data_IF_386015376345
#
_entry.id   IF_386015376345
#
_cell.length_a   1.000
_cell.length_b   1.000
_cell.length_c   1.000
_cell.angle_alpha   90.00
_cell.angle_beta   90.00
_cell.angle_gamma   90.00
#
_symmetry.space_group_name_H-M   'P 1'
#
loop_
_entity.id
_entity.type
_entity.pdbx_description
1 polymer ?
#
# COMPACT_ATOMS: atom_id res chain seq x y z
N UNK A 1 42.42 25.12 17.45
CA UNK A 1 41.14 25.43 17.74
C UNK A 1 40.37 25.61 16.22
N UNK A 2 39.64 24.51 15.74
CA UNK A 2 39.10 24.30 14.19
C UNK A 2 38.34 22.96 14.22
N UNK A 3 37.71 22.87 14.40
CA UNK A 3 37.08 21.29 14.46
C UNK A 3 35.20 20.68 14.58
N UNK A 4 34.57 22.11 14.66
CA UNK A 4 33.53 21.96 15.09
C UNK A 4 32.79 22.63 13.75
N UNK A 5 32.77 22.74 13.05
CA UNK A 5 32.06 23.39 11.26
C UNK A 5 31.87 21.68 10.68
N UNK A 6 31.70 20.66 10.61
CA UNK A 6 31.74 19.43 9.93
C UNK A 6 30.73 18.85 9.95
N UNK A 7 29.68 18.92 11.39
CA UNK A 7 28.51 18.26 11.99
C UNK A 7 27.36 18.98 11.25
N UNK A 8 27.46 19.91 11.30
CA UNK A 8 25.83 20.97 11.06
C UNK A 8 25.59 21.34 9.60
N UNK A 9 26.81 20.75 8.59
CA UNK A 9 26.38 20.59 7.57
C UNK A 9 25.66 19.20 6.58
N UNK A 10 26.44 18.81 7.25
CA UNK A 10 26.06 17.20 7.05
C UNK A 10 24.25 16.75 7.01
N UNK A 11 23.73 17.40 8.80
CA UNK A 11 22.40 17.52 8.83
C UNK A 11 21.54 18.21 7.76
N UNK A 12 22.00 19.06 7.66
CA UNK A 12 21.02 20.34 6.55
C UNK A 12 21.00 19.33 4.93
N UNK A 13 21.86 18.89 4.76
CA UNK A 13 22.15 18.41 3.54
C UNK A 13 21.17 17.12 3.04
N UNK A 14 21.30 16.43 4.41
CA UNK A 14 20.13 15.23 4.51
C UNK A 14 18.54 15.35 4.86
N UNK A 15 18.23 16.28 5.57
CA UNK A 15 17.18 17.26 5.58
C UNK A 15 16.64 17.74 4.62
N UNK A 16 17.25 18.15 3.55
CA UNK A 16 16.41 18.94 2.53
C UNK A 16 16.46 18.00 1.11
N UNK A 17 17.51 16.84 1.45
CA UNK A 17 17.20 15.42 0.53
C UNK A 17 15.50 14.78 0.61
N UNK A 18 15.27 14.39 2.11
CA UNK A 18 14.39 13.98 2.55
C UNK A 18 13.09 15.08 2.15
N UNK A 19 12.98 16.37 2.55
CA UNK A 19 12.41 17.06 2.02
C UNK A 19 11.86 17.11 0.58
N UNK A 20 12.70 17.16 -0.23
CA UNK A 20 12.22 17.28 -1.65
C UNK A 20 12.34 15.46 -1.99
N UNK A 21 12.29 14.72 -1.22
CA UNK A 21 11.43 13.53 -1.64
C UNK A 21 10.36 13.29 -1.27
N UNK A 22 9.83 13.50 -0.46
CA UNK A 22 8.44 13.66 0.07
C UNK A 22 7.84 14.85 -0.48
N UNK A 23 8.36 16.11 -1.01
CA UNK A 23 7.66 16.99 -1.79
C UNK A 23 7.20 16.25 -3.17
N UNK A 24 8.63 15.73 -4.03
CA UNK A 24 7.92 14.47 -5.11
C UNK A 24 7.21 13.51 -5.13
N UNK A 25 7.35 12.88 -3.87
CA UNK A 25 6.18 12.10 -3.61
C UNK A 25 4.76 12.59 -3.56
N UNK A 26 4.70 13.52 -2.63
CA UNK A 26 3.31 14.42 -3.09
C UNK A 26 2.60 14.95 -4.33
N UNK A 27 4.13 15.31 -5.09
CA UNK A 27 3.33 15.98 -6.15
C UNK A 27 3.12 14.79 -7.56
N UNK A 28 3.94 13.58 -7.39
CA UNK A 28 3.35 12.02 -7.75
C UNK A 28 1.92 11.96 -7.89
N UNK A 29 1.54 12.15 -6.35
CA UNK A 29 0.24 11.84 -6.40
C UNK A 29 -0.80 12.86 -6.62
N UNK A 30 -0.49 13.93 -7.31
CA UNK A 30 -1.33 15.23 -7.75
C UNK A 30 -1.54 14.73 -9.32
N UNK A 31 -0.68 14.30 -9.69
CA UNK A 31 -0.26 14.45 -11.28
C UNK A 31 -1.19 12.80 -11.52
N UNK A 32 -2.60 12.54 -11.09
CA UNK A 32 -3.45 11.24 -11.92
C UNK A 32 -4.28 12.27 -12.92
N UNK A 33 -3.81 12.07 -14.02
CA UNK A 33 -4.47 11.92 -15.44
C UNK A 33 -5.64 11.39 -14.60
N UNK A 34 -6.54 11.18 -14.84
CA UNK A 34 -8.30 10.62 -14.80
C UNK A 34 -8.63 9.94 -15.86
N UNK A 35 -8.04 8.82 -16.51
CA UNK A 35 -8.42 8.29 -17.83
C UNK A 35 -9.56 6.71 -17.18
N UNK A 36 -10.94 7.95 -16.82
CA UNK A 36 -11.71 6.94 -17.08
C UNK A 36 -12.24 6.77 -18.82
N UNK A 37 -11.84 6.06 -19.26
CA UNK A 37 -12.33 5.39 -20.43
C UNK A 37 -11.05 3.90 -21.08
N UNK A 38 -11.62 2.99 -20.54
CA UNK A 38 -10.94 1.81 -21.00
C UNK A 38 -11.37 2.44 -22.67
N UNK A 39 -10.56 2.47 -23.42
CA UNK A 39 -10.00 1.85 -24.91
C UNK A 39 -10.03 0.12 -24.71
N UNK A 40 -10.70 -0.77 -25.57
CA UNK A 40 -10.50 -2.03 -25.85
C UNK A 40 -9.34 -2.10 -26.80
N UNK A 41 -7.88 -2.13 -25.75
CA UNK A 41 -6.88 -2.64 -26.44
C UNK A 41 -5.07 -2.29 -25.78
N UNK A 42 -5.91 -1.67 -24.44
CA UNK A 42 -4.59 -1.19 -23.70
C UNK A 42 -4.35 -2.42 -23.00
N UNK A 43 -2.93 -2.56 -22.92
CA UNK A 43 -1.94 -3.80 -22.30
C UNK A 43 -2.73 -4.71 -21.34
N UNK A 44 -3.61 -5.64 -21.69
CA UNK A 44 -4.22 -6.94 -21.22
C UNK A 44 -2.83 -8.47 -20.77
N UNK A 45 -1.56 -7.18 -20.27
CA UNK A 45 -0.26 -8.07 -20.09
C UNK A 45 0.24 -7.78 -18.66
N UNK A 46 1.85 -7.63 -18.59
CA UNK A 46 2.40 -7.36 -17.73
C UNK A 46 2.39 -5.75 -16.98
N UNK A 47 2.02 -4.95 -17.74
CA UNK A 47 2.47 -3.34 -18.07
C UNK A 47 0.73 -3.46 -17.31
N UNK A 48 -0.64 -3.49 -17.78
CA UNK A 48 -2.03 -3.98 -17.19
C UNK A 48 -1.95 -4.13 -15.86
N UNK A 49 -1.46 -5.10 -15.02
CA UNK A 49 -1.22 -5.57 -13.80
C UNK A 49 -0.67 -4.59 -13.50
N UNK A 50 0.78 -3.93 -13.48
CA UNK A 50 1.78 -3.15 -13.02
C UNK A 50 1.04 -1.94 -12.86
N UNK A 51 0.15 -1.29 -14.09
CA UNK A 51 -0.18 -0.23 -13.61
C UNK A 51 -1.48 -0.05 -12.44
N UNK A 52 -2.43 -1.06 -12.99
CA UNK A 52 -3.62 -1.26 -11.86
C UNK A 52 -3.41 -1.12 -10.26
N UNK A 53 -2.79 -1.68 -9.98
CA UNK A 53 -2.62 -0.88 -8.20
C UNK A 53 -1.79 0.50 -7.84
N UNK A 54 -1.01 0.91 -9.05
CA UNK A 54 -0.55 2.09 -8.92
C UNK A 54 -1.67 3.71 -8.91
N UNK A 55 -2.47 3.08 -9.93
CA UNK A 55 -3.44 4.25 -10.23
C UNK A 55 -4.65 4.02 -9.51
N UNK A 56 -5.20 2.36 -8.77
CA UNK A 56 -6.33 2.41 -7.63
C UNK A 56 -5.76 3.17 -6.42
N UNK A 57 -6.32 4.47 -6.01
CA UNK A 57 -5.97 4.61 -5.11
C UNK A 57 -6.49 3.45 -3.98
N UNK A 58 -7.09 3.08 -3.88
CA UNK A 58 -7.75 1.99 -2.38
C UNK A 58 -6.24 0.76 -2.49
N UNK A 59 -5.54 0.96 -3.67
CA UNK A 59 -4.63 -0.10 -3.66
C UNK A 59 -3.92 0.54 -3.17
N UNK A 60 -3.26 1.72 -3.45
CA UNK A 60 -2.11 2.58 -2.93
C UNK A 60 -2.03 2.50 -1.31
N UNK A 61 -3.08 3.15 -1.11
CA UNK A 61 -3.71 3.17 0.52
C UNK A 61 -3.23 1.74 1.59
N UNK A 62 -4.06 0.71 0.49
CA UNK A 62 -3.65 -0.45 1.46
C UNK A 62 -2.54 -0.93 1.15
N UNK A 63 -1.53 -0.99 0.29
CA UNK A 63 -0.35 -1.31 -0.05
C UNK A 63 0.85 -0.72 1.20
N UNK A 64 0.77 0.67 0.92
CA UNK A 64 1.62 1.03 1.48
C UNK A 64 0.85 1.52 3.03
N UNK A 65 -0.07 1.29 3.67
CA UNK A 65 -0.41 0.73 5.10
C UNK A 65 0.02 -0.34 5.80
N UNK A 66 0.12 -1.38 5.02
CA UNK A 66 0.84 -2.92 5.15
C UNK A 66 2.08 -2.88 5.57
N UNK A 67 2.79 -1.66 4.50
CA UNK A 67 4.26 -0.97 4.75
C UNK A 67 4.71 -0.28 5.87
N UNK A 68 4.20 0.45 5.68
CA UNK A 68 4.04 1.84 7.10
C UNK A 68 3.52 0.60 8.61
N UNK A 69 3.04 -0.31 8.46
CA UNK A 69 2.88 -1.18 9.74
C UNK A 69 3.90 -2.15 9.90
N UNK A 70 4.11 -2.63 8.91
CA UNK A 70 5.48 -3.67 9.09
C UNK A 70 6.33 -2.68 9.67
N UNK A 71 6.94 -1.91 9.32
CA UNK A 71 7.82 -0.82 9.61
C UNK A 71 7.70 -0.52 11.06
N UNK A 72 6.72 0.19 11.53
CA UNK A 72 6.22 0.62 12.70
C UNK A 72 6.33 -0.79 13.77
N UNK A 73 6.16 -2.17 13.26
CA UNK A 73 6.29 -3.20 14.31
C UNK A 73 7.70 -3.67 14.13
N UNK A 74 7.97 -3.60 13.48
CA UNK A 74 10.29 -4.00 13.05
C UNK A 74 9.79 -5.57 12.94
N UNK A 75 11.41 -5.98 12.92
CA UNK A 75 11.36 -6.84 12.83
C UNK A 75 10.41 -8.09 13.38
N UNK A 76 10.41 -9.87 12.87
CA UNK A 76 10.07 -9.60 11.95
C UNK A 76 9.15 -9.46 10.67
N UNK A 77 8.19 -8.17 11.15
CA UNK A 77 6.86 -7.75 10.72
C UNK A 77 6.88 -6.77 9.21
N UNK A 78 8.07 -6.39 9.54
CA UNK A 78 8.51 -5.42 8.29
C UNK A 78 8.90 -5.91 6.78
N UNK A 79 8.93 -7.64 6.73
CA UNK A 79 9.50 -8.42 5.78
C UNK A 79 7.94 -9.44 5.77
N UNK A 80 7.68 -9.85 6.99
CA UNK A 80 6.71 -10.96 7.22
C UNK A 80 5.36 -10.56 6.61
N UNK A 81 4.99 -8.83 7.14
CA UNK A 81 3.79 -8.55 6.50
C UNK A 81 3.59 -8.04 4.50
N UNK A 82 4.61 -7.87 4.29
CA UNK A 82 4.73 -7.17 2.86
C UNK A 82 4.77 -8.69 1.95
N UNK A 83 5.62 -9.98 3.07
CA UNK A 83 5.58 -11.26 1.83
C UNK A 83 3.58 -12.13 1.94
N UNK A 84 3.40 -11.81 3.18
CA UNK A 84 2.37 -12.33 3.52
C UNK A 84 1.37 -11.94 2.29
N UNK A 85 1.28 -10.81 2.23
CA UNK A 85 0.25 -10.04 1.79
C UNK A 85 -0.46 -10.62 0.34
N UNK A 86 0.75 -10.25 -0.89
CA UNK A 86 0.71 -10.52 -2.03
C UNK A 86 0.61 -11.86 -2.40
N UNK A 87 1.39 -13.00 -1.58
CA UNK A 87 0.78 -14.82 -1.58
C UNK A 87 -0.55 -14.92 -1.38
N UNK A 88 -1.31 -14.21 -0.15
CA UNK A 88 -2.32 -14.56 0.52
C UNK A 88 -3.69 -14.05 -0.90
N UNK A 89 -3.01 -12.68 -1.18
CA UNK A 89 -4.05 -11.89 -2.42
C UNK A 89 -3.35 -12.68 -3.68
N UNK A 90 -2.66 -13.25 -4.14
CA UNK A 90 -2.72 -14.40 -4.76
C UNK A 90 -4.05 -15.08 -5.31
N UNK A 91 -3.98 -16.10 -3.95
CA UNK A 91 -4.71 -17.06 -3.12
C UNK A 91 -6.40 -16.21 -3.72
N UNK A 92 -6.42 -15.22 -3.13
CA UNK A 92 -7.96 -14.35 -3.00
C UNK A 92 -8.04 -14.13 -4.99
N UNK A 93 -6.73 -13.83 -5.71
CA UNK A 93 -6.99 -13.59 -7.01
C UNK A 93 -7.64 -15.02 -7.68
N UNK A 94 -7.09 -16.45 -7.58
CA UNK A 94 -7.18 -17.25 -7.89
C UNK A 94 -8.56 -18.10 -7.87
N UNK A 95 -9.45 -17.40 -6.44
CA UNK A 95 -11.09 -17.55 -6.20
C UNK A 95 -11.72 -16.65 -7.07
N UNK A 96 -11.29 -15.53 -7.46
CA UNK A 96 -12.02 -14.29 -8.00
C UNK A 96 -12.11 -15.00 -9.70
N UNK A 97 -11.05 -15.61 -9.89
CA UNK A 97 -10.82 -15.88 -11.77
C UNK A 97 -12.11 -17.29 -11.86
N UNK A 98 -12.08 -18.01 -10.84
CA UNK A 98 -12.51 -19.21 -11.27
C UNK A 98 -13.97 -19.05 -10.46
N UNK A 99 -14.35 -17.71 -10.18
CA UNK A 99 -15.96 -17.11 -10.31
C UNK A 99 -16.06 -17.66 -8.52
N UNK A 100 -15.67 -18.31 -7.84
CA UNK A 100 -16.17 -18.01 -6.59
C UNK A 100 -16.38 -17.13 -5.77
N UNK A 101 -18.18 -16.97 -5.30
CA UNK A 101 -18.62 -15.36 -4.69
C UNK A 101 -17.70 -15.50 -3.67
N UNK A 102 -17.76 -13.98 -3.41
CA UNK A 102 -17.13 -13.72 -1.98
C UNK A 102 -17.80 -12.35 -1.44
N UNK A 103 -18.77 -12.83 -0.79
CA UNK A 103 -20.23 -11.68 -0.18
C UNK A 103 -18.56 -10.33 0.41
N UNK A 104 -19.56 -9.36 -0.43
CA UNK A 104 -18.88 -7.95 0.45
C UNK A 104 -17.34 -7.48 0.10
N UNK A 105 -16.64 -8.14 -1.06
CA UNK A 105 -15.78 -7.60 -1.81
C UNK A 105 -15.45 -5.59 -1.49
N UNK A 106 -16.05 -5.61 -1.60
CA UNK A 106 -15.59 -3.56 -1.72
C UNK A 106 -15.64 -3.41 0.03
N UNK A 107 -16.84 -3.58 0.39
CA UNK A 107 -16.60 -3.85 1.86
C UNK A 107 -15.11 -3.76 2.92
N UNK A 108 -15.11 -5.59 2.33
CA UNK A 108 -13.54 -6.06 2.88
C UNK A 108 -12.47 -5.09 2.36
N UNK A 109 -12.47 -4.44 1.33
CA UNK A 109 -11.45 -3.79 0.81
C UNK A 109 -11.52 -2.66 1.29
N UNK A 110 -12.05 -1.47 1.98
CA UNK A 110 -12.81 -0.26 2.84
C UNK A 110 -12.55 -0.36 3.93
N UNK A 111 -12.74 -1.62 4.67
CA UNK A 111 -12.53 -2.50 5.96
C UNK A 111 -11.21 -2.01 6.39
N UNK A 112 -10.40 -3.23 5.25
CA UNK A 112 -8.86 -3.05 5.12
C UNK A 112 -7.98 -1.34 5.49
N UNK A 113 -8.36 -0.86 4.71
CA UNK A 113 -8.00 0.53 4.96
C UNK A 113 -7.89 1.12 6.05
N UNK A 114 -9.31 1.32 7.10
CA UNK A 114 -9.99 2.00 7.81
C UNK A 114 -9.30 0.91 9.11
N UNK A 115 -9.22 -0.33 8.87
CA UNK A 115 -8.49 -1.24 10.28
C UNK A 115 -6.72 -0.87 9.83
N UNK A 116 -6.15 -1.03 9.13
CA UNK A 116 -4.87 -0.64 8.75
C UNK A 116 -4.55 0.57 9.26
N UNK A 117 -4.91 1.56 8.52
CA UNK A 117 -4.70 3.28 9.19
C UNK A 117 -4.84 3.17 10.72
N UNK A 118 -5.92 3.02 11.00
CA UNK A 118 -5.96 2.91 12.45
C UNK A 118 -4.79 1.81 13.06
N UNK A 119 -4.34 1.02 12.79
CA UNK A 119 -3.41 0.41 13.56
C UNK A 119 -2.08 1.14 13.57
N UNK A 120 -2.02 1.63 12.31
CA UNK A 120 -0.62 2.88 11.90
C UNK A 120 -0.95 4.35 13.46
N UNK A 121 -2.29 4.44 12.96
CA UNK A 121 -2.78 6.04 13.58
C UNK A 121 -2.59 5.84 15.27
N UNK A 122 -3.23 4.37 15.81
CA UNK A 122 -2.91 4.26 17.06
C UNK A 122 -1.60 3.84 17.67
N UNK A 123 -1.05 3.41 16.79
CA UNK A 123 0.64 2.86 17.04
C UNK A 123 0.25 1.44 17.45
N UNK A 124 -0.94 0.50 17.01
CA UNK A 124 -1.28 -0.60 17.54
C UNK A 124 -0.41 -1.80 17.67
N UNK A 125 0.22 -2.72 18.18
CA UNK A 125 1.50 -3.41 18.22
C UNK A 125 0.75 -4.96 18.68
N UNK A 126 0.02 -5.69 18.22
CA UNK A 126 -0.49 -7.20 18.28
C UNK A 126 0.82 -7.64 18.44
N UNK A 127 0.39 -8.98 18.53
CA UNK A 127 1.42 -10.23 18.45
C UNK A 127 1.19 -10.79 16.43
N UNK A 128 2.76 -11.22 16.99
CA UNK A 128 2.86 -10.88 15.52
C UNK A 128 1.97 -11.74 13.98
N UNK A 129 1.34 -12.97 14.78
CA UNK A 129 0.44 -14.09 14.46
C UNK A 129 -1.22 -13.14 14.01
N UNK A 130 -1.50 -12.19 14.59
CA UNK A 130 -2.96 -11.48 14.74
C UNK A 130 -2.61 -10.74 13.35
N UNK A 131 -1.66 -9.53 13.18
CA UNK A 131 -1.27 -9.15 12.37
C UNK A 131 -1.03 -9.33 11.01
N UNK A 132 -0.68 -11.07 11.28
CA UNK A 132 -0.58 -11.58 9.46
C UNK A 132 -1.86 -11.86 9.27
N UNK A 133 -2.48 -12.55 10.15
CA UNK A 133 -3.91 -13.15 9.80
C UNK A 133 -5.13 -11.71 9.45
N UNK A 134 -4.45 -10.79 10.24
CA UNK A 134 -5.40 -9.52 9.75
C UNK A 134 -5.30 -8.92 7.78
N UNK A 135 -3.75 -9.06 7.80
CA UNK A 135 -3.51 -8.78 6.61
C UNK A 135 -3.55 -9.95 5.57
N UNK A 136 -3.34 -11.00 6.20
CA UNK A 136 -4.29 -12.83 4.76
C UNK A 136 -5.52 -12.03 4.87
N UNK A 137 -6.30 -11.81 5.83
CA UNK A 137 -8.03 -11.91 5.46
C UNK A 137 -8.18 -10.47 4.76
N UNK A 138 -7.47 -9.40 4.91
CA UNK A 138 -7.44 -8.08 3.69
C UNK A 138 -7.11 -8.48 2.40
N UNK A 139 -6.25 -9.73 2.11
CA UNK A 139 -5.25 -9.58 1.33
C UNK A 139 -6.53 -10.31 0.34
N UNK A 140 -7.48 -11.85 0.81
CA UNK A 140 -8.06 -12.81 0.15
C UNK A 140 -9.12 -11.49 -0.89
N UNK A 141 -9.83 -10.36 -0.32
CA UNK A 141 -10.70 -9.70 -0.71
C UNK A 141 -9.96 -8.32 -1.72
N UNK A 142 -8.86 -8.21 -1.40
CA UNK A 142 -8.12 -7.59 -2.67
C UNK A 142 -8.05 -7.94 -3.52
N UNK A 143 -7.13 -9.52 -3.73
CA UNK A 143 -7.05 -10.11 -4.32
C UNK A 143 -8.06 -11.18 -5.15
N UNK A 144 -9.38 -11.11 -4.77
CA UNK A 144 -10.36 -11.89 -5.24
C UNK A 144 -10.78 -10.72 -5.98
N UNK A 145 -10.97 -9.26 -5.93
CA UNK A 145 -11.47 -8.45 -6.44
C UNK A 145 -10.65 -8.43 -8.10
N UNK A 146 -9.57 -8.42 -7.93
CA UNK A 146 -8.58 -8.10 -9.12
C UNK A 146 -8.84 -9.50 -10.16
N UNK A 147 -9.02 -10.64 -9.29
CA UNK A 147 -9.10 -12.21 -10.18
C UNK A 147 -10.61 -11.66 -10.81
N UNK A 148 -11.38 -11.44 -10.24
CA UNK A 148 -12.83 -11.33 -11.09
C UNK A 148 -12.48 -10.21 -11.97
N UNK A 149 -11.94 -9.23 -11.99
CA UNK A 149 -11.82 -7.98 -13.25
C UNK A 149 -11.12 -8.50 -14.22
N UNK A 150 -10.10 -9.15 -14.05
CA UNK A 150 -9.23 -9.42 -14.76
C UNK A 150 -9.66 -10.17 -16.23
N UNK A 151 -9.10 -8.62 -17.30
CA UNK A 151 -9.98 -8.84 -18.71
C UNK A 151 -10.01 -10.23 -19.48
N UNK A 152 -10.61 -10.71 -20.48
CA UNK A 152 -11.18 -11.45 -20.77
C UNK A 152 -9.91 -11.69 -22.27
N UNK A 153 -9.26 -12.54 -21.82
CA UNK A 153 -8.38 -13.02 -22.54
C UNK A 153 -6.66 -12.40 -22.57
N UNK A 154 -6.70 -11.67 -21.13
CA UNK A 154 -5.59 -11.51 -20.45
C UNK A 154 -4.22 -12.73 -20.51
N UNK A 155 -3.03 -12.52 -20.20
CA UNK A 155 -2.25 -13.40 -19.62
C UNK A 155 -2.17 -13.39 -18.47
N UNK A 156 -2.98 -14.20 -17.64
CA UNK A 156 -3.06 -14.13 -16.25
C UNK A 156 -1.61 -13.87 -15.36
N UNK A 157 -0.42 -14.78 -16.25
CA UNK A 157 0.59 -15.17 -15.54
C UNK A 157 1.24 -13.52 -15.80
N UNK A 158 1.38 -13.23 -16.74
CA UNK A 158 1.81 -11.63 -16.88
C UNK A 158 1.35 -10.53 -16.33
N UNK A 159 0.12 -10.84 -16.04
CA UNK A 159 -0.63 -9.46 -15.72
C UNK A 159 -0.32 -9.84 -13.79
N UNK A 160 -0.33 -10.66 -13.37
CA UNK A 160 -0.08 -11.22 -12.14
C UNK A 160 1.23 -11.08 -11.45
N UNK A 161 2.26 -11.02 -12.14
CA UNK A 161 3.61 -10.97 -12.04
C UNK A 161 4.03 -9.33 -12.21
N UNK A 162 3.15 -8.14 -12.74
CA UNK A 162 3.47 -7.18 -13.14
C UNK A 162 2.96 -6.23 -11.69
N UNK A 163 1.39 -6.64 -11.27
CA UNK A 163 1.28 -6.72 -10.27
C UNK A 163 1.41 -6.62 -9.30
N UNK A 164 2.20 -8.18 -8.98
CA UNK A 164 3.58 -8.32 -7.73
C UNK A 164 3.91 -7.42 -7.60
N UNK A 165 4.77 -7.18 -8.65
CA UNK A 165 5.78 -6.45 -8.21
C UNK A 165 5.95 -4.89 -8.39
N UNK A 166 4.61 -4.07 -8.21
CA UNK A 166 3.96 -3.07 -8.23
C UNK A 166 3.54 -3.13 -6.63
N UNK A 167 2.53 -4.27 -6.65
CA UNK A 167 2.58 -4.29 -5.33
C UNK A 167 3.76 -4.11 -4.02
N UNK A 168 4.60 -4.92 -4.32
CA UNK A 168 5.59 -4.70 -3.60
C UNK A 168 6.41 -3.51 -2.99
N UNK A 169 6.39 -2.91 -4.65
CA UNK A 169 7.04 -1.31 -4.89
C UNK A 169 6.45 -0.68 -3.83
N UNK A 170 4.68 -0.66 -3.66
CA UNK A 170 4.39 0.28 -2.42
C UNK A 170 4.42 -0.47 -1.04
N UNK A 171 4.68 -1.53 -0.82
CA UNK A 171 4.77 -2.09 0.08
C UNK A 171 6.65 -1.32 0.56
N UNK A 172 7.39 -1.54 -0.10
CA UNK A 172 9.11 -0.97 -0.05
C UNK A 172 8.94 1.22 0.12
N UNK A 173 7.68 1.33 -0.70
CA UNK A 173 7.60 2.82 -0.17
C UNK A 173 6.89 3.09 1.31
N UNK A 174 5.92 2.30 1.63
CA UNK A 174 5.57 2.01 3.12
C UNK A 174 6.45 2.26 4.33
N UNK A 175 7.23 1.11 3.80
CA UNK A 175 8.05 0.88 4.67
C UNK A 175 9.27 1.90 4.60
N UNK A 176 9.86 1.95 3.92
CA UNK A 176 10.80 3.58 3.38
C UNK A 176 10.06 5.32 4.46
N UNK A 177 8.92 5.37 4.29
CA UNK A 177 8.35 6.02 5.07
C UNK A 177 7.90 6.11 6.52
N UNK A 178 7.67 4.43 6.81
CA UNK A 178 7.27 3.88 8.31
C UNK A 178 8.72 3.79 9.00
N UNK A 179 10.30 3.65 8.47
CA UNK A 179 10.80 4.53 8.88
C UNK A 179 10.72 5.67 9.52
N UNK A 180 10.39 6.34 9.19
CA UNK A 180 11.18 8.35 10.04
C UNK A 180 9.92 8.00 10.98
N UNK A 181 9.01 6.89 11.77
CA UNK A 181 8.94 6.58 12.65
C UNK A 181 9.75 7.06 14.25
N UNK A 182 11.19 6.52 13.49
CA UNK A 182 12.42 6.78 14.66
C UNK A 182 12.92 7.91 15.50
N UNK A 183 12.23 8.95 14.67
CA UNK A 183 12.46 10.82 15.06
C UNK A 183 10.27 10.76 15.59
N UNK A 184 11.10 11.68 16.29
CA UNK A 184 10.03 12.31 17.16
C UNK A 184 8.41 12.53 16.34
N UNK A 185 9.48 13.81 15.29
CA UNK A 185 8.31 14.67 13.97
C UNK A 185 8.08 12.96 13.36
N UNK A 186 8.76 12.48 12.98
CA UNK A 186 8.02 11.14 12.17
C UNK A 186 7.44 10.27 12.56
N UNK A 187 7.30 9.99 14.09
CA UNK A 187 6.07 9.28 14.58
C UNK A 187 4.92 10.45 13.91
N UNK A 188 4.57 11.30 14.19
CA UNK A 188 3.39 12.09 14.31
C UNK A 188 2.78 11.72 12.60
N UNK A 189 4.08 12.00 12.17
CA UNK A 189 3.74 12.20 10.50
C UNK A 189 3.07 10.97 10.10
N UNK A 190 3.89 9.52 10.27
CA UNK A 190 3.41 8.01 10.19
C UNK A 190 1.96 8.20 10.44
N UNK A 191 2.28 8.54 11.93
CA UNK A 191 0.51 8.43 12.44
C UNK A 191 -0.59 9.30 12.07
N UNK A 192 -0.08 10.30 11.46
CA UNK A 192 -1.26 11.18 10.54
C UNK A 192 -1.38 10.54 9.18
N UNK A 193 -0.39 10.29 8.56
CA UNK A 193 -0.74 9.16 7.39
C UNK A 193 -1.74 8.30 8.12
N UNK A 194 -1.54 7.33 8.93
CA UNK A 194 -2.42 6.40 9.11
C UNK A 194 -3.91 6.56 9.66
N UNK A 195 -3.90 8.18 10.02
CA UNK A 195 -5.60 8.28 10.38
C UNK A 195 -5.98 8.65 8.97
N UNK A 196 -4.84 9.28 7.98
CA UNK A 196 -5.52 9.71 6.38
C UNK A 196 -6.07 8.42 5.89
N UNK A 197 -5.44 7.32 6.28
CA UNK A 197 -5.89 6.38 4.99
C UNK A 197 -6.75 5.71 5.94
N UNK A 198 -7.06 5.85 7.05
CA UNK A 198 -8.26 5.12 7.97
C UNK A 198 -9.62 6.03 7.46
N UNK A 199 -9.32 7.55 7.74
CA UNK A 199 -10.69 8.64 6.95
C UNK A 199 -10.97 8.41 5.60
N UNK A 200 -10.14 8.42 4.70
CA UNK A 200 -10.26 7.81 3.30
C UNK A 200 -11.31 6.22 3.21
N UNK A 201 -10.91 5.27 3.97
CA UNK A 201 -11.09 4.09 3.90
C UNK A 201 -12.97 4.30 4.48
N UNK A 202 -13.25 4.92 5.31
CA UNK A 202 -14.66 5.95 6.27
C UNK A 202 -15.20 6.48 4.52
N UNK A 203 -14.78 6.92 4.39
CA UNK A 203 -15.43 7.44 2.53
C UNK A 203 -15.48 6.52 1.84
N UNK A 204 -14.88 5.86 1.43
CA UNK A 204 -14.92 4.52 0.71
C UNK A 204 -16.57 3.47 1.00
N UNK A 205 -15.92 3.13 2.14
CA UNK A 205 -17.14 2.64 3.11
C UNK A 205 -18.65 3.36 2.73
N UNK A 206 -18.63 4.62 3.13
CA UNK A 206 -19.64 5.24 2.96
C UNK A 206 -20.20 5.65 1.80
N UNK A 207 -19.31 4.87 0.35
CA UNK A 207 -19.56 5.78 -0.62
C UNK A 207 -19.35 7.18 -1.65
N UNK A 208 -18.38 8.08 -1.08
CA UNK A 208 -18.68 9.56 -1.03
C UNK A 208 -17.17 9.41 -2.22
N UNK A 209 -16.56 8.24 -2.67
CA UNK A 209 -15.14 8.13 -3.54
C UNK A 209 -15.43 7.12 -4.28
#
# INVERSE_FOLDING_TARGET
MRLIGGFTSMTKTRRNLWLRCLIALALLSIASPVFAHSEQGVAIDFWGGFTHPIFGPDHVIAMVAVGLWGAFLGAPAIWLLPVVFPLVMAFGGALGVVGMPLPGVETGIAVSAIMLGAMVAFAVKPPLWVAAMLVGAFAIFHGHAHGAELPIGADAIAYSMGFVIATGTLHICGIAFGGLSHWPAGRIAVRAVGAAISLIGFAYLGGFV
#
